data_IF_205799575231
#
_entry.id   IF_205799575231
#
_cell.length_a   1.000
_cell.length_b   1.000
_cell.length_c   1.000
_cell.angle_alpha   90.00
_cell.angle_beta   90.00
_cell.angle_gamma   90.00
#
_symmetry.space_group_name_H-M   'P 1'
#
loop_
_entity.id
_entity.type
_entity.pdbx_description
1 polymer ?
#
# COMPACT_ATOMS: atom_id res chain seq x y z
N UNK A 1 -32.30 15.31 29.59
CA UNK A 1 -32.84 16.08 28.71
C UNK A 1 -30.68 16.23 28.02
N UNK A 2 -30.26 16.71 29.07
CA UNK A 2 -28.70 17.24 28.81
C UNK A 2 -27.94 15.90 28.46
N UNK A 3 -27.73 14.60 28.66
CA UNK A 3 -27.20 13.71 28.58
C UNK A 3 -27.74 13.27 27.04
N UNK A 4 -28.69 13.88 26.33
CA UNK A 4 -28.98 13.20 24.77
C UNK A 4 -28.08 14.22 23.99
N UNK A 5 -28.05 15.64 24.43
CA UNK A 5 -27.59 16.52 24.11
C UNK A 5 -25.94 16.31 23.48
N UNK A 6 -24.84 16.18 24.73
CA UNK A 6 -23.82 15.63 25.15
C UNK A 6 -23.35 14.38 23.73
N UNK A 7 -24.47 13.20 23.89
CA UNK A 7 -24.16 12.41 23.15
C UNK A 7 -24.40 12.35 21.33
N UNK A 8 -24.91 13.49 20.71
CA UNK A 8 -25.94 13.76 19.44
C UNK A 8 -23.87 14.65 19.17
N UNK A 9 -23.60 15.65 19.94
CA UNK A 9 -22.83 16.32 19.86
C UNK A 9 -21.09 15.35 19.85
N UNK A 10 -21.08 14.58 20.28
CA UNK A 10 -20.08 13.75 20.06
C UNK A 10 -20.21 13.13 18.90
N UNK A 11 -21.22 12.64 18.58
CA UNK A 11 -21.38 11.80 17.15
C UNK A 11 -20.96 12.84 16.51
N UNK A 12 -21.50 14.10 15.95
CA UNK A 12 -20.87 14.95 15.14
C UNK A 12 -19.65 15.45 15.30
N UNK A 13 -18.78 15.68 15.81
CA UNK A 13 -17.97 15.61 15.88
C UNK A 13 -16.96 14.61 15.44
N UNK A 14 -17.37 13.19 15.96
CA UNK A 14 -16.35 12.47 15.21
C UNK A 14 -16.62 12.36 14.16
N UNK A 15 -18.14 12.02 13.64
CA UNK A 15 -18.17 12.19 12.24
C UNK A 15 -17.54 13.17 11.12
N UNK A 16 -17.42 14.45 11.54
CA UNK A 16 -16.40 15.62 11.46
C UNK A 16 -15.06 15.11 10.93
N UNK A 17 -14.40 14.52 12.46
CA UNK A 17 -13.24 13.82 12.10
C UNK A 17 -13.05 13.12 11.13
N UNK A 18 -13.97 12.59 10.73
CA UNK A 18 -14.00 10.76 10.03
C UNK A 18 -13.77 11.90 8.58
N UNK A 19 -14.87 12.93 8.55
CA UNK A 19 -14.58 13.27 7.07
C UNK A 19 -13.24 13.86 6.91
N UNK A 20 -13.18 14.44 7.26
CA UNK A 20 -11.24 15.20 6.95
C UNK A 20 -10.09 14.46 7.24
N UNK A 21 -10.55 13.50 8.09
CA UNK A 21 -9.43 12.11 7.71
C UNK A 21 -9.50 11.38 5.80
N UNK A 22 -10.74 11.50 5.47
CA UNK A 22 -10.98 11.00 4.07
C UNK A 22 -10.31 11.83 2.73
N UNK A 23 -9.70 12.86 3.34
CA UNK A 23 -8.56 13.81 2.20
C UNK A 23 -7.72 13.26 1.81
N UNK A 24 -7.02 11.74 2.63
CA UNK A 24 -5.14 11.65 1.91
C UNK A 24 -5.83 11.35 0.46
N UNK A 25 -5.17 12.16 -0.04
CA UNK A 25 -5.37 11.68 -1.73
C UNK A 25 -3.62 10.69 -2.06
N UNK A 26 -4.24 9.63 -2.35
CA UNK A 26 -3.08 8.18 -3.26
C UNK A 26 -2.79 9.09 -4.83
N UNK A 27 -1.63 9.62 -4.74
CA UNK A 27 -1.58 9.68 -6.32
C UNK A 27 -1.73 8.85 -7.27
N UNK A 28 -2.68 8.85 -8.29
CA UNK A 28 -2.52 7.88 -9.87
C UNK A 28 -1.96 7.87 -10.74
N UNK A 29 -0.47 8.71 -9.98
CA UNK A 29 0.57 8.31 -11.08
C UNK A 29 1.94 7.95 -10.72
N UNK A 30 2.98 8.23 -11.58
CA UNK A 30 4.84 7.11 -11.06
C UNK A 30 5.03 8.67 -9.85
N UNK A 31 5.47 8.19 -9.06
CA UNK A 31 6.08 8.37 -7.87
C UNK A 31 7.82 9.09 -8.18
N UNK A 32 8.39 8.64 -9.15
CA UNK A 32 9.46 8.76 -9.75
C UNK A 32 9.83 9.50 -10.93
N UNK A 33 11.14 10.57 -10.88
CA UNK A 33 11.05 11.25 -11.88
C UNK A 33 11.91 10.66 -13.17
N UNK A 34 11.65 10.68 -13.97
CA UNK A 34 11.89 10.69 -15.85
C UNK A 34 12.33 11.46 -16.61
N UNK A 35 13.63 11.61 -16.80
CA UNK A 35 13.95 12.70 -17.81
C UNK A 35 14.34 12.28 -19.11
N UNK A 36 13.92 12.94 -20.76
CA UNK A 36 13.91 12.80 -21.39
C UNK A 36 15.12 12.31 -22.34
N UNK A 37 15.69 11.06 -23.06
CA UNK A 37 16.59 10.71 -23.46
C UNK A 37 17.33 11.81 -24.25
N UNK A 38 18.53 11.33 -24.73
CA UNK A 38 19.23 12.22 -25.00
C UNK A 38 19.05 12.06 -27.53
N UNK A 39 18.48 13.35 -27.55
CA UNK A 39 18.30 13.56 -28.96
C UNK A 39 16.51 12.92 -29.00
N UNK A 40 15.79 12.76 -28.32
CA UNK A 40 14.15 12.94 -28.04
C UNK A 40 13.86 14.13 -27.45
N UNK A 41 12.58 14.23 -28.25
CA UNK A 41 11.81 15.53 -28.23
C UNK A 41 11.16 15.22 -27.05
N UNK A 42 10.28 16.61 -26.51
CA UNK A 42 9.63 16.71 -25.46
C UNK A 42 8.17 16.04 -25.55
N UNK A 43 7.92 16.05 -26.94
CA UNK A 43 6.29 15.46 -27.64
C UNK A 43 6.63 14.23 -27.79
N UNK A 44 7.65 13.53 -27.92
CA UNK A 44 8.22 12.15 -27.68
C UNK A 44 7.69 11.81 -26.47
N UNK A 45 8.67 12.42 -25.64
CA UNK A 45 8.74 11.95 -24.20
C UNK A 45 7.53 12.15 -23.82
N UNK A 46 6.01 12.87 -23.72
CA UNK A 46 4.83 12.65 -23.44
C UNK A 46 4.41 11.53 -24.14
N UNK A 47 4.47 11.48 -25.14
CA UNK A 47 3.77 10.06 -25.68
C UNK A 47 4.34 8.83 -25.19
N UNK A 48 5.46 8.73 -24.80
CA UNK A 48 6.56 7.36 -24.19
C UNK A 48 5.78 7.73 -22.77
N UNK A 49 5.81 8.69 -22.35
CA UNK A 49 5.22 8.67 -20.83
C UNK A 49 3.50 8.33 -20.41
N UNK A 50 2.64 8.62 -21.66
CA UNK A 50 1.44 7.66 -21.45
C UNK A 50 1.27 6.60 -21.61
N UNK A 51 1.84 5.97 -22.34
CA UNK A 51 2.15 5.03 -23.01
C UNK A 51 2.93 3.99 -21.60
N UNK A 52 3.81 4.12 -20.98
CA UNK A 52 4.76 3.87 -19.78
C UNK A 52 3.79 3.29 -18.80
N UNK A 53 2.60 4.66 -18.27
CA UNK A 53 1.88 4.92 -17.21
C UNK A 53 0.97 3.70 -17.57
N UNK A 54 -0.04 3.42 -18.76
CA UNK A 54 -0.55 2.33 -19.56
C UNK A 54 0.47 1.21 -19.13
N UNK A 55 1.36 0.99 -19.45
CA UNK A 55 1.87 -0.38 -19.36
C UNK A 55 2.58 -0.76 -17.80
N UNK A 56 2.44 0.37 -16.94
CA UNK A 56 3.02 0.47 -15.26
C UNK A 56 1.42 -0.05 -14.65
N UNK A 57 0.28 0.33 -15.27
CA UNK A 57 -0.99 0.00 -14.69
C UNK A 57 -1.64 -1.44 -14.71
N UNK A 58 -1.00 -2.00 -16.16
CA UNK A 58 -0.91 -3.55 -15.81
C UNK A 58 0.10 -4.25 -15.54
N UNK A 59 1.29 -3.92 -14.96
CA UNK A 59 1.87 -4.73 -14.17
C UNK A 59 1.51 -4.45 -12.84
N UNK A 60 0.83 -3.26 -12.56
CA UNK A 60 0.56 -3.44 -11.31
C UNK A 60 -0.38 -3.71 -10.73
N UNK A 61 -0.95 -4.95 -11.53
CA UNK A 61 -2.40 -5.62 -11.75
C UNK A 61 -3.72 -4.95 -12.00
N UNK A 62 -3.72 -3.75 -13.19
CA UNK A 62 -4.78 -3.60 -13.65
C UNK A 62 -5.47 -2.50 -12.32
N UNK A 63 -5.28 -2.31 -11.28
CA UNK A 63 -5.35 -0.95 -10.37
C UNK A 63 -4.55 0.09 -10.31
N UNK A 64 -4.96 1.00 -10.04
CA UNK A 64 -4.44 2.46 -9.25
C UNK A 64 -3.67 1.88 -8.26
N UNK A 65 -2.55 2.78 -7.75
CA UNK A 65 -2.62 2.85 -5.64
C UNK A 65 -3.72 2.73 -5.51
N UNK A 66 -4.72 4.47 -5.62
CA UNK A 66 -5.51 4.38 -4.72
C UNK A 66 -6.66 3.41 -4.96
N UNK A 67 -7.38 2.68 -6.01
CA UNK A 67 -7.86 1.52 -6.07
C UNK A 67 -7.55 0.73 -5.39
N UNK A 68 -6.40 -0.39 -4.88
CA UNK A 68 -5.76 -0.93 -4.14
C UNK A 68 -5.64 -0.21 -2.55
N UNK A 69 -6.17 1.05 -2.63
CA UNK A 69 -6.26 1.44 -1.16
C UNK A 69 -7.57 1.52 -0.44
N UNK A 70 -8.48 1.85 -1.63
CA UNK A 70 -9.67 1.96 -1.31
C UNK A 70 -10.53 0.73 -1.33
N UNK A 71 -10.49 -0.46 -2.00
CA UNK A 71 -10.72 -2.15 -2.05
C UNK A 71 -10.07 -2.39 -0.56
N UNK A 72 -8.86 -2.42 -0.40
CA UNK A 72 -8.48 -2.95 0.88
C UNK A 72 -9.22 -2.19 2.20
N UNK A 73 -9.56 -0.98 2.47
CA UNK A 73 -9.95 -0.23 3.49
C UNK A 73 -11.67 -0.70 3.33
N UNK A 74 -12.15 -0.27 2.44
CA UNK A 74 -13.37 -1.03 2.20
C UNK A 74 -13.76 -2.16 3.03
N UNK A 75 -12.76 -3.62 2.02
CA UNK A 75 -12.86 -4.91 2.78
C UNK A 75 -13.01 -4.76 3.95
N UNK A 76 -12.15 -4.26 4.80
CA UNK A 76 -11.93 -4.04 6.05
C UNK A 76 -12.77 -3.76 7.12
N UNK A 77 -13.53 -2.95 6.49
CA UNK A 77 -14.25 -1.98 7.35
C UNK A 77 -15.94 -2.85 7.38
N UNK A 78 -15.88 -3.52 6.12
CA UNK A 78 -17.40 -4.39 5.85
C UNK A 78 -17.22 -5.75 6.92
N UNK A 79 -16.31 -6.55 7.10
CA UNK A 79 -15.64 -7.38 7.79
C UNK A 79 -15.97 -7.17 8.73
N UNK A 80 -15.25 -5.87 9.56
CA UNK A 80 -15.44 -5.57 10.82
C UNK A 80 -16.80 -5.28 11.11
N UNK A 81 -17.22 -4.45 10.73
CA UNK A 81 -18.83 -4.30 10.78
C UNK A 81 -19.69 -5.71 11.17
N UNK A 82 -19.41 -6.39 10.16
CA UNK A 82 -20.02 -8.19 9.77
C UNK A 82 -20.04 -8.51 11.03
N UNK A 83 -18.74 -8.63 11.55
CA UNK A 83 -18.52 -9.25 12.72
C UNK A 83 -18.78 -8.93 14.39
N UNK A 84 -18.59 -7.24 14.06
CA UNK A 84 -19.00 -6.42 15.65
C UNK A 84 -20.55 -6.98 15.27
N UNK A 85 -21.31 -6.92 14.33
CA UNK A 85 -22.86 -7.01 14.54
C UNK A 85 -22.93 -8.40 15.05
N UNK A 86 -22.75 -9.53 14.57
CA UNK A 86 -22.80 -10.81 14.89
C UNK A 86 -22.40 -10.84 16.58
N UNK A 87 -21.19 -10.87 16.66
CA UNK A 87 -20.69 -10.50 18.03
C UNK A 87 -21.71 -9.83 19.15
N UNK A 88 -22.07 -8.30 18.53
CA UNK A 88 -23.39 -8.10 19.50
C UNK A 88 -24.38 -8.21 19.63
N UNK A 89 -24.90 -8.48 18.72
CA UNK A 89 -26.13 -9.86 18.19
C UNK A 89 -26.65 -11.05 19.32
N UNK A 90 -25.29 -11.56 19.46
CA UNK A 90 -25.16 -12.44 20.17
C UNK A 90 -25.44 -12.25 22.00
N UNK A 91 -24.82 -11.39 21.91
CA UNK A 91 -24.95 -10.58 23.98
C UNK A 91 -26.37 -9.86 24.10
N UNK A 92 -26.77 -8.82 23.29
CA UNK A 92 -27.70 -8.07 23.40
C UNK A 92 -28.71 -7.97 22.14
N UNK A 93 -29.03 -9.19 21.24
CA UNK A 93 -30.22 -8.84 20.43
C UNK A 93 -29.87 -7.98 19.54
N UNK A 94 -31.11 -6.90 18.86
CA UNK A 94 -30.89 -6.20 17.95
C UNK A 94 -30.28 -5.02 18.55
N UNK A 95 -30.37 -4.61 19.77
CA UNK A 95 -29.72 -3.02 20.27
C UNK A 95 -27.72 -3.52 20.20
N UNK A 96 -27.59 -5.10 20.68
CA UNK A 96 -26.07 -5.70 20.97
C UNK A 96 -25.68 -4.97 18.86
N UNK A 97 -26.31 -5.95 18.24
CA UNK A 97 -25.91 -6.21 17.26
C UNK A 97 -25.67 -4.39 16.39
N UNK A 98 -26.15 -3.50 16.67
CA UNK A 98 -26.72 -2.22 16.53
C UNK A 98 -25.25 -1.39 17.19
N UNK A 99 -24.38 -1.41 18.19
CA UNK A 99 -23.62 -1.20 18.39
C UNK A 99 -22.40 -1.94 18.29
N UNK A 100 -22.38 -3.21 18.07
CA UNK A 100 -21.19 -3.87 17.67
C UNK A 100 -21.21 -3.86 16.45
N UNK A 101 -21.92 -3.57 15.23
CA UNK A 101 -21.63 -2.99 14.36
C UNK A 101 -20.80 -1.62 14.02
N UNK A 102 -21.62 -1.02 14.91
CA UNK A 102 -20.76 0.51 14.99
C UNK A 102 -18.82 0.60 15.69
N UNK A 103 -19.00 -0.01 16.62
CA UNK A 103 -17.52 -0.70 17.24
C UNK A 103 -16.85 -1.40 16.16
N UNK A 104 -17.46 -2.15 15.48
CA UNK A 104 -16.64 -2.87 14.41
C UNK A 104 -16.34 -2.29 13.28
N UNK A 105 -17.36 -0.93 12.78
CA UNK A 105 -16.71 -0.54 11.58
C UNK A 105 -16.06 0.82 12.05
N UNK A 106 -15.75 0.74 13.36
CA UNK A 106 -14.64 2.29 14.13
C UNK A 106 -13.44 1.09 13.89
N UNK A 107 -13.63 -0.07 14.18
CA UNK A 107 -12.20 -0.54 14.57
C UNK A 107 -11.48 -1.47 13.34
N UNK A 108 -12.61 -1.80 12.14
CA UNK A 108 -12.46 -2.46 10.96
C UNK A 108 -12.24 -1.15 9.87
N UNK A 109 -12.31 -0.27 10.46
CA UNK A 109 -11.98 1.11 9.49
C UNK A 109 -10.27 1.90 9.92
N UNK A 110 -10.17 1.75 11.30
CA UNK A 110 -8.84 1.57 11.95
C UNK A 110 -8.21 0.97 11.20
N UNK A 111 -8.21 -0.59 11.00
CA UNK A 111 -7.34 -1.54 10.92
C UNK A 111 -7.37 -1.48 9.07
N UNK A 112 -8.40 -1.04 8.51
CA UNK A 112 -8.25 -1.10 7.39
C UNK A 112 -7.58 0.47 6.68
N UNK A 113 -7.06 1.02 7.52
CA UNK A 113 -6.24 2.22 7.25
C UNK A 113 -4.83 1.63 6.84
N UNK A 114 -4.22 0.64 8.08
CA UNK A 114 -2.90 0.07 7.76
C UNK A 114 -3.02 -0.84 6.34
N UNK A 115 -3.85 -1.24 6.26
CA UNK A 115 -4.16 -2.18 5.41
C UNK A 115 -4.23 -1.11 3.71
N UNK A 116 -4.78 -0.42 3.83
CA UNK A 116 -5.16 0.37 2.56
C UNK A 116 -3.80 1.24 2.27
N UNK A 117 -2.93 1.57 3.39
CA UNK A 117 -1.49 1.98 3.31
C UNK A 117 -0.51 1.20 2.89
N UNK A 118 -0.65 -0.36 3.94
CA UNK A 118 0.09 -1.31 3.04
C UNK A 118 -0.17 -1.70 1.28
N UNK A 119 -1.14 -1.74 0.93
CA UNK A 119 -1.87 -2.09 -0.18
C UNK A 119 -1.38 -1.04 -1.42
N UNK A 120 -1.36 0.24 -1.00
CA UNK A 120 -1.24 1.13 -1.96
C UNK A 120 0.07 1.60 -2.01
N UNK A 121 1.09 1.05 -0.97
CA UNK A 121 2.55 1.62 -1.27
C UNK A 121 2.81 0.24 -2.36
N UNK A 122 2.65 -1.10 -2.07
CA UNK A 122 2.63 -2.19 -2.97
C UNK A 122 2.61 -2.11 -4.09
N UNK A 123 1.22 -1.39 -4.65
CA UNK A 123 0.62 -1.33 -5.29
C UNK A 123 1.29 0.04 -6.35
N UNK A 124 1.75 1.15 -5.84
CA UNK A 124 2.74 2.34 -6.35
C UNK A 124 4.17 1.60 -6.42
N UNK A 125 5.22 0.96 -6.22
CA UNK A 125 5.97 0.47 -6.03
C UNK A 125 5.89 -0.58 -7.41
N UNK A 126 5.32 -1.50 -7.53
CA UNK A 126 4.71 -2.35 -8.19
C UNK A 126 4.78 -1.40 -10.14
N UNK A 127 3.89 -0.14 -9.37
CA UNK A 127 3.53 0.79 -10.97
C UNK A 127 4.89 1.81 -11.50
N UNK A 128 6.03 1.91 -10.17
CA UNK A 128 6.64 2.83 -10.49
C UNK A 128 7.98 1.78 -11.28
N UNK A 129 8.23 0.56 -11.01
CA UNK A 129 9.36 -0.46 -11.27
C UNK A 129 8.30 -0.38 -12.81
N UNK A 130 7.55 -1.05 -13.35
CA UNK A 130 7.12 -1.17 -14.47
C UNK A 130 7.27 0.00 -15.33
N UNK A 131 7.25 1.44 -15.02
CA UNK A 131 6.99 2.48 -15.73
C UNK A 131 8.79 2.97 -15.52
N UNK A 132 9.60 3.02 -14.79
CA UNK A 132 10.76 3.45 -14.69
C UNK A 132 11.41 2.23 -16.33
N UNK A 133 11.43 1.17 -15.92
CA UNK A 133 11.52 -0.57 -16.71
C UNK A 133 10.97 0.08 -18.46
N UNK A 134 9.70 0.47 -18.63
CA UNK A 134 9.29 0.95 -19.98
C UNK A 134 10.10 2.43 -20.24
N UNK A 135 10.28 3.29 -19.50
CA UNK A 135 10.68 4.49 -20.01
C UNK A 135 12.23 4.69 -20.17
N UNK A 136 12.62 3.37 -19.70
CA UNK A 136 13.96 3.12 -19.63
C UNK A 136 14.54 2.38 -21.37
N UNK A 137 13.20 1.22 -21.10
CA UNK A 137 13.25 0.61 -22.65
C UNK A 137 13.39 1.62 -23.74
N UNK A 138 12.60 2.56 -23.62
CA UNK A 138 12.39 3.55 -24.76
C UNK A 138 13.80 4.74 -24.75
N UNK A 139 14.85 4.20 -24.19
CA UNK A 139 15.74 5.04 -23.91
C UNK A 139 15.69 6.45 -22.93
N UNK A 140 14.72 6.57 -22.02
CA UNK A 140 14.65 7.55 -21.07
C UNK A 140 15.46 7.22 -20.52
N UNK A 141 16.00 8.58 -19.42
CA UNK A 141 17.39 9.03 -18.86
C UNK A 141 16.20 8.62 -17.37
N UNK A 142 16.32 7.36 -16.70
CA UNK A 142 16.33 7.31 -15.10
C UNK A 142 17.21 7.23 -14.05
N UNK A 143 16.90 8.58 -13.40
CA UNK A 143 17.82 9.23 -12.56
C UNK A 143 17.30 7.80 -10.84
N UNK A 144 18.32 6.75 -10.79
CA UNK A 144 18.55 5.81 -9.69
C UNK A 144 18.75 6.98 -8.66
N UNK A 145 17.90 6.91 -7.37
CA UNK A 145 18.36 7.87 -6.31
C UNK A 145 19.27 6.37 -5.40
N UNK A 146 20.12 6.44 -5.36
CA UNK A 146 21.60 5.87 -4.61
C UNK A 146 21.06 5.47 -3.50
N UNK A 147 19.83 5.81 -2.69
CA UNK A 147 19.66 5.29 -1.39
C UNK A 147 18.81 4.34 -1.40
N UNK A 148 18.07 4.39 -2.41
CA UNK A 148 17.22 2.65 -2.68
C UNK A 148 17.70 1.45 -2.78
N UNK A 149 19.74 1.64 -3.16
CA UNK A 149 20.08 0.67 -3.59
C UNK A 149 21.07 0.53 -1.74
N UNK A 150 20.48 1.24 -1.24
CA UNK A 150 21.32 1.46 0.51
C UNK A 150 20.12 0.77 1.40
N UNK A 151 19.65 -0.06 0.63
CA UNK A 151 18.40 -0.66 1.27
C UNK A 151 19.44 -1.89 2.20
N UNK A 152 19.73 -0.96 3.91
CA UNK A 152 20.53 -2.01 4.85
C UNK A 152 20.08 -3.20 4.69
N UNK A 153 21.01 -4.06 4.23
CA UNK A 153 20.57 -5.44 4.24
C UNK A 153 20.11 -6.08 5.91
N UNK A 154 18.52 -6.23 5.87
CA UNK A 154 17.52 -5.88 6.72
C UNK A 154 18.36 -7.30 7.78
N UNK A 155 18.72 -6.80 9.00
CA UNK A 155 19.52 -7.44 9.89
C UNK A 155 18.98 -8.42 9.83
N UNK A 156 18.99 -9.71 9.40
CA UNK A 156 18.61 -10.74 9.48
C UNK A 156 18.55 -11.31 11.35
N UNK A 157 17.77 -11.40 11.95
CA UNK A 157 17.91 -11.81 13.97
C UNK A 157 19.21 -12.78 13.27
N UNK A 158 19.97 -12.96 14.47
CA UNK A 158 20.89 -13.23 14.32
C UNK A 158 20.93 -14.97 14.72
N UNK A 159 20.62 -15.74 14.07
CA UNK A 159 20.19 -17.53 14.04
C UNK A 159 19.34 -17.47 12.93
N UNK A 160 19.35 -16.54 11.27
CA UNK A 160 19.00 -16.91 10.26
C UNK A 160 20.10 -18.25 9.82
N UNK A 161 19.72 -19.10 9.26
CA UNK A 161 20.77 -20.32 9.15
C UNK A 161 22.06 -19.37 8.12
N UNK A 162 23.52 -19.16 8.16
CA UNK A 162 24.36 -19.70 6.86
C UNK A 162 24.19 -20.45 6.12
N UNK A 163 24.04 -20.55 4.71
CA UNK A 163 24.14 -21.63 4.13
C UNK A 163 24.98 -22.49 4.71
N UNK A 164 25.98 -23.52 4.39
CA UNK A 164 26.94 -24.25 4.63
C UNK A 164 27.76 -24.18 3.53
N UNK A 165 29.02 -23.24 4.13
CA UNK A 165 30.49 -23.66 3.33
C UNK A 165 30.12 -24.36 1.62
N UNK A 166 30.15 -23.88 0.66
CA UNK A 166 30.25 -24.95 -0.41
C UNK A 166 31.70 -25.97 -0.35
N UNK A 167 31.50 -27.40 -1.00
CA UNK A 167 32.47 -28.44 -0.52
C UNK A 167 33.68 -27.72 -0.91
N UNK A 168 34.75 -28.09 -0.46
CA UNK A 168 35.78 -27.60 -0.99
C UNK A 168 36.08 -28.44 -1.82
N UNK A 169 37.21 -27.82 -3.49
CA UNK A 169 37.24 -28.35 -4.55
C UNK A 169 37.91 -30.14 -4.47
N UNK A 170 37.68 -31.01 -5.24
CA UNK A 170 38.22 -32.38 -5.13
C UNK A 170 40.08 -32.64 -4.94
N UNK A 171 40.98 -31.65 -5.43
CA UNK A 171 41.79 -31.58 -5.37
C UNK A 171 42.84 -30.52 -4.14
N UNK A 172 41.60 -30.29 -2.80
CA UNK A 172 42.07 -29.91 -1.66
C UNK A 172 43.54 -30.25 -1.08
N UNK A 173 44.65 -30.20 -0.55
CA UNK A 173 45.60 -30.86 0.37
C UNK A 173 44.71 -31.07 1.35
N UNK A 174 44.75 -32.05 2.30
CA UNK A 174 44.08 -32.21 3.13
C UNK A 174 44.84 -31.32 4.47
N UNK A 175 44.67 -30.75 5.54
CA UNK A 175 45.58 -30.00 6.53
C UNK A 175 46.14 -31.63 7.10
N UNK A 176 47.61 -31.36 7.76
CA UNK A 176 47.75 -32.65 8.73
C UNK A 176 47.50 -31.87 10.08
#
# INVERSE_FOLDING_TARGET
>A
MAARRTATAAGLTLAAALLLAACASVPDGPSVLVLPGSGKSFEQFRADDQDCRQYARLQAGGATPKQAAIDSGVKSAVVGTAVGAVAGGIIDGRSGAAVGAGTGLLFGSMAGAGAAQGSARSAQWRYDVGFQQCMYAKGHKVPVAASRFHAEPARLPRGAYAPPPPPPPPDAPKPN
#
